data_IF_722813296201
#
_entry.id   IF_722813296201
#
_cell.length_a   1.000
_cell.length_b   1.000
_cell.length_c   1.000
_cell.angle_alpha   90.00
_cell.angle_beta   90.00
_cell.angle_gamma   90.00
#
_symmetry.space_group_name_H-M   'P 1'
#
loop_
_entity.id
_entity.type
_entity.pdbx_description
1 polymer ?
#
# COMPACT_ATOMS: atom_id res chain seq x y z
N UNK A 1 -14.69 -30.04 -53.87
CA UNK A 1 -14.87 -28.70 -54.10
C UNK A 1 -15.92 -28.33 -52.87
N UNK A 2 -15.55 -28.09 -51.64
CA UNK A 2 -16.96 -27.92 -50.66
C UNK A 2 -16.85 -26.60 -50.52
N UNK A 3 -17.82 -25.52 -50.59
CA UNK A 3 -18.35 -24.26 -50.24
C UNK A 3 -19.04 -23.89 -48.75
N UNK A 4 -18.39 -23.63 -47.95
CA UNK A 4 -19.46 -23.62 -47.08
C UNK A 4 -19.56 -22.10 -46.33
N UNK A 5 -20.84 -21.22 -46.81
CA UNK A 5 -20.78 -20.05 -46.05
C UNK A 5 -21.21 -19.60 -44.95
N UNK A 6 -20.77 -18.72 -44.00
CA UNK A 6 -20.87 -18.61 -42.75
C UNK A 6 -22.42 -18.31 -42.42
N UNK A 7 -22.57 -18.59 -40.95
CA UNK A 7 -24.01 -18.24 -40.76
C UNK A 7 -23.57 -16.56 -39.44
N UNK A 8 -24.60 -15.47 -40.08
CA UNK A 8 -24.64 -14.44 -39.73
C UNK A 8 -25.06 -14.69 -38.54
N UNK A 9 -24.46 -13.54 -37.03
CA UNK A 9 -24.92 -13.45 -35.86
C UNK A 9 -26.10 -12.54 -36.11
N UNK A 10 -27.21 -13.04 -35.31
CA UNK A 10 -28.38 -12.19 -35.35
C UNK A 10 -28.30 -11.91 -33.21
N UNK A 11 -27.85 -10.39 -33.29
CA UNK A 11 -28.12 -9.66 -32.07
C UNK A 11 -29.46 -9.76 -31.94
N UNK A 12 -30.27 -10.40 -30.91
CA UNK A 12 -31.24 -10.04 -30.22
C UNK A 12 -30.79 -9.42 -28.57
N UNK A 13 -31.42 -8.09 -28.19
CA UNK A 13 -31.32 -7.15 -27.09
C UNK A 13 -32.37 -8.16 -26.19
N UNK A 14 -31.88 -9.03 -24.59
CA UNK A 14 -33.10 -8.72 -23.56
C UNK A 14 -32.37 -8.30 -22.60
N UNK A 15 -33.10 -6.92 -22.15
CA UNK A 15 -32.54 -6.33 -20.96
C UNK A 15 -33.71 -5.52 -20.65
N UNK A 16 -33.96 -6.84 -19.69
CA UNK A 16 -35.35 -6.36 -18.53
C UNK A 16 -35.03 -6.21 -17.22
N UNK A 17 -35.32 -4.90 -16.76
CA UNK A 17 -35.70 -4.50 -15.47
C UNK A 17 -35.71 -4.69 -14.05
N UNK A 18 -35.12 -4.45 -13.54
CA UNK A 18 -35.91 -3.45 -12.18
C UNK A 18 -35.02 -3.25 -11.37
N UNK A 19 -35.20 -1.86 -10.84
CA UNK A 19 -34.47 -0.90 -9.56
C UNK A 19 -34.83 0.19 -9.66
N UNK A 20 -35.67 0.92 -9.41
CA UNK A 20 -36.36 2.25 -9.43
C UNK A 20 -36.92 2.48 -7.93
N UNK A 21 -35.59 3.08 -6.94
CA UNK A 21 -36.41 3.40 -5.80
C UNK A 21 -36.97 5.20 -5.37
N UNK A 22 -37.79 5.42 -5.40
CA UNK A 22 -37.86 7.07 -4.99
C UNK A 22 -37.35 7.82 -4.48
N UNK A 23 -36.83 9.01 -5.26
CA UNK A 23 -36.55 10.58 -4.53
C UNK A 23 -37.93 10.81 -3.52
N UNK A 24 -38.06 11.15 -1.97
CA UNK A 24 -39.19 11.77 -1.49
C UNK A 24 -38.28 13.04 -1.03
N UNK A 25 -38.56 13.73 -1.55
CA UNK A 25 -38.50 15.34 -0.93
C UNK A 25 -38.91 15.72 0.34
N UNK A 26 -38.39 16.26 1.46
CA UNK A 26 -38.33 16.65 2.19
C UNK A 26 -37.41 17.85 2.60
N UNK A 27 -37.52 18.90 2.63
CA UNK A 27 -36.79 19.78 2.91
C UNK A 27 -36.65 20.59 4.45
N UNK A 28 -36.00 20.56 5.68
CA UNK A 28 -35.59 21.38 6.48
C UNK A 28 -34.51 22.18 6.22
N UNK A 29 -34.25 23.35 6.52
CA UNK A 29 -33.12 23.98 6.61
C UNK A 29 -32.39 23.91 8.25
N UNK A 30 -31.19 23.94 8.23
CA UNK A 30 -30.48 24.61 9.77
C UNK A 30 -29.14 24.72 9.30
N UNK A 31 -28.55 25.26 9.31
CA UNK A 31 -27.14 26.20 10.29
C UNK A 31 -25.86 25.30 10.39
N UNK A 32 -24.92 25.95 10.16
CA UNK A 32 -23.62 26.07 10.40
C UNK A 32 -22.80 24.36 9.76
N UNK A 33 -21.75 24.67 8.87
CA UNK A 33 -21.05 24.29 8.52
C UNK A 33 -19.44 24.11 9.20
N UNK A 34 -19.80 23.16 10.09
CA UNK A 34 -18.64 22.62 10.76
C UNK A 34 -18.49 21.72 10.13
N UNK A 35 -17.16 21.99 9.07
CA UNK A 35 -15.65 21.54 8.28
C UNK A 35 -15.19 20.34 9.29
N UNK A 36 -15.78 19.14 9.48
CA UNK A 36 -14.97 18.29 9.74
C UNK A 36 -13.92 17.30 9.05
N UNK A 37 -12.96 17.78 8.64
CA UNK A 37 -12.12 17.00 8.09
C UNK A 37 -11.76 15.99 9.18
N UNK A 38 -11.59 14.48 8.78
CA UNK A 38 -10.98 13.63 9.54
C UNK A 38 -9.84 13.93 9.82
N UNK A 39 -9.08 13.73 11.46
CA UNK A 39 -7.51 14.01 11.27
C UNK A 39 -6.73 12.98 10.00
N UNK A 40 -6.04 13.62 8.92
CA UNK A 40 -5.09 12.88 8.10
C UNK A 40 -3.89 11.74 9.55
N UNK A 41 -4.01 10.41 9.42
CA UNK A 41 -3.21 9.55 9.77
C UNK A 41 -1.88 9.83 9.54
N UNK A 42 -1.10 10.87 10.54
CA UNK A 42 0.22 11.09 10.30
C UNK A 42 0.80 9.47 10.15
N UNK A 43 1.14 9.43 8.74
CA UNK A 43 2.04 8.56 8.54
C UNK A 43 3.64 9.42 8.75
N UNK A 44 4.09 8.38 9.78
CA UNK A 44 5.36 8.90 10.47
C UNK A 44 6.29 9.20 9.01
N UNK A 45 6.95 10.38 9.03
CA UNK A 45 7.56 10.65 8.10
C UNK A 45 9.18 9.90 8.33
N UNK A 46 9.64 8.67 7.89
CA UNK A 46 10.63 8.19 7.27
C UNK A 46 11.66 9.52 7.59
N UNK A 47 12.74 9.32 8.08
CA UNK A 47 13.90 9.94 7.17
C UNK A 47 14.27 10.39 6.23
N UNK A 48 13.64 11.60 5.26
CA UNK A 48 14.24 11.54 4.35
C UNK A 48 15.82 11.81 3.79
N UNK A 49 16.27 10.82 3.57
CA UNK A 49 17.51 11.26 3.13
C UNK A 49 17.89 9.97 2.25
N UNK A 50 16.82 9.47 1.54
CA UNK A 50 16.13 9.41 -0.02
C UNK A 50 16.57 10.26 -0.83
N UNK A 51 17.79 10.53 -1.38
CA UNK A 51 17.65 11.21 -2.92
C UNK A 51 16.61 10.15 -3.76
N UNK A 52 15.37 11.24 -4.39
CA UNK A 52 14.21 10.52 -5.12
C UNK A 52 15.27 10.26 -6.35
N UNK A 53 15.42 9.02 -6.47
CA UNK A 53 15.79 8.52 -7.81
C UNK A 53 15.21 8.64 -8.55
N UNK A 54 15.66 9.20 -9.66
CA UNK A 54 14.65 9.25 -10.88
C UNK A 54 14.31 7.78 -11.32
N UNK A 55 13.27 7.72 -12.05
CA UNK A 55 13.26 6.24 -12.53
C UNK A 55 13.33 6.02 -13.81
N UNK A 56 14.17 4.96 -13.60
CA UNK A 56 15.53 4.35 -14.67
C UNK A 56 16.90 4.30 -14.18
N UNK A 57 17.01 4.86 -13.34
CA UNK A 57 18.10 4.62 -12.39
C UNK A 57 18.95 3.58 -11.92
N UNK A 58 17.68 3.16 -11.33
CA UNK A 58 17.96 1.65 -10.54
C UNK A 58 16.74 1.11 -10.96
N UNK A 59 17.35 -0.16 -11.50
CA UNK A 59 16.42 -1.53 -11.71
C UNK A 59 16.28 -2.31 -11.22
N UNK A 60 15.24 -2.92 -10.39
CA UNK A 60 15.21 -4.16 -9.26
C UNK A 60 14.84 -5.48 -10.10
N UNK A 61 15.58 -6.45 -9.83
CA UNK A 61 14.89 -7.69 -10.81
C UNK A 61 14.86 -8.59 -9.62
N UNK A 62 13.59 -9.46 -9.36
CA UNK A 62 13.19 -10.17 -8.86
C UNK A 62 12.85 -11.44 -9.24
N UNK A 63 12.99 -12.41 -8.57
CA UNK A 63 12.68 -14.28 -8.93
C UNK A 63 11.85 -14.74 -7.97
N UNK A 64 11.30 -15.59 -8.55
CA UNK A 64 10.28 -16.97 -7.85
C UNK A 64 11.01 -17.76 -7.43
N UNK A 65 11.58 -18.29 -5.88
CA UNK A 65 12.65 -19.14 -5.07
C UNK A 65 11.76 -20.71 -6.28
N UNK A 66 10.79 -20.87 -6.03
CA UNK A 66 9.94 -22.27 -6.20
C UNK A 66 9.85 -22.04 -7.77
N UNK A 67 9.06 -21.19 -8.58
CA UNK A 67 8.56 -21.42 -9.68
C UNK A 67 9.80 -21.01 -11.25
N UNK A 68 10.56 -19.83 -10.34
CA UNK A 68 11.90 -19.47 -11.17
C UNK A 68 11.82 -18.35 -12.17
N UNK A 69 10.53 -17.50 -12.18
CA UNK A 69 9.51 -16.60 -13.09
C UNK A 69 10.65 -15.55 -12.44
N UNK A 70 10.97 -14.58 -13.61
CA UNK A 70 11.47 -13.34 -13.09
C UNK A 70 10.49 -12.57 -13.68
N UNK A 71 10.63 -11.02 -12.66
CA UNK A 71 9.87 -9.84 -12.78
C UNK A 71 11.08 -8.69 -12.76
N UNK A 72 10.81 -7.41 -13.65
CA UNK A 72 11.24 -6.21 -13.45
C UNK A 72 11.00 -5.30 -12.68
N UNK A 73 11.41 -4.39 -11.80
CA UNK A 73 10.64 -3.25 -10.99
C UNK A 73 11.57 -2.04 -11.22
N UNK A 74 10.78 -0.82 -11.13
CA UNK A 74 11.61 0.54 -11.35
C UNK A 74 12.08 0.76 -9.35
N UNK A 75 11.28 0.70 -8.69
CA UNK A 75 11.08 0.81 -7.27
C UNK A 75 11.49 -0.85 -6.83
N UNK A 76 12.43 -0.83 -5.36
CA UNK A 76 12.49 -1.77 -4.31
C UNK A 76 11.65 -2.70 -4.41
N UNK A 77 10.64 -1.76 -3.92
CA UNK A 77 9.13 -2.97 -3.34
C UNK A 77 8.40 -3.23 -4.25
N UNK A 78 8.40 -4.59 -4.44
CA UNK A 78 7.42 -5.17 -5.41
C UNK A 78 6.08 -4.85 -5.80
N UNK A 79 5.21 -3.84 -6.66
CA UNK A 79 4.19 -3.91 -6.94
C UNK A 79 3.13 -4.95 -6.81
N UNK A 80 2.17 -5.36 -6.26
CA UNK A 80 1.55 -6.69 -6.77
C UNK A 80 0.80 -6.62 -8.30
N UNK A 81 0.48 -5.56 -8.90
CA UNK A 81 -0.39 -5.33 -10.12
C UNK A 81 0.45 -5.31 -11.59
N UNK A 82 1.61 -4.86 -11.09
CA UNK A 82 2.65 -4.16 -12.40
C UNK A 82 3.53 -5.39 -12.43
N UNK A 83 3.50 -6.73 -11.51
CA UNK A 83 4.36 -7.88 -11.43
C UNK A 83 3.87 -8.97 -12.20
N UNK A 84 2.50 -9.45 -11.38
CA UNK A 84 1.43 -9.96 -12.35
C UNK A 84 1.35 -10.02 -13.70
N UNK A 85 1.35 -8.49 -13.81
CA UNK A 85 0.78 -8.28 -15.28
C UNK A 85 2.38 -8.49 -16.06
N UNK A 86 3.46 -8.71 -15.55
CA UNK A 86 4.42 -9.21 -16.50
C UNK A 86 4.46 -10.84 -16.62
N UNK A 87 3.62 -11.87 -15.99
CA UNK A 87 3.50 -13.11 -15.71
C UNK A 87 2.95 -13.55 -16.41
N UNK A 88 3.14 -14.16 -17.69
CA UNK A 88 2.45 -14.88 -19.10
C UNK A 88 1.54 -16.01 -18.34
N UNK A 89 0.45 -16.03 -18.53
CA UNK A 89 -0.33 -17.00 -18.68
C UNK A 89 -0.41 -18.89 -19.63
N UNK A 90 0.46 -19.45 -18.76
CA UNK A 90 0.90 -20.44 -19.54
C UNK A 90 0.15 -21.71 -19.10
N UNK A 91 -1.30 -21.53 -18.39
CA UNK A 91 -1.95 -22.65 -17.88
C UNK A 91 -2.30 -22.95 -16.72
N UNK A 92 -3.35 -23.41 -16.34
CA UNK A 92 -3.95 -23.27 -14.52
C UNK A 92 -2.80 -23.44 -13.45
N UNK A 93 -2.83 -22.43 -12.84
CA UNK A 93 -2.06 -22.38 -11.68
C UNK A 93 -0.64 -21.99 -12.01
N UNK A 94 -0.35 -21.39 -13.35
CA UNK A 94 0.66 -20.94 -13.84
C UNK A 94 0.83 -19.61 -13.37
N UNK A 95 0.15 -18.80 -12.91
CA UNK A 95 -0.20 -17.15 -12.30
C UNK A 95 -0.28 -17.05 -11.49
N UNK A 96 -0.06 -17.13 -10.03
CA UNK A 96 -0.47 -16.74 -9.14
C UNK A 96 -1.56 -15.73 -8.49
N UNK A 97 -2.24 -15.95 -7.74
CA UNK A 97 -3.46 -15.15 -7.16
C UNK A 97 -2.84 -13.57 -6.43
N UNK A 98 -2.22 -13.74 -6.14
CA UNK A 98 -1.33 -12.41 -5.54
C UNK A 98 0.26 -13.35 -4.96
N UNK A 99 1.00 -11.73 -4.91
CA UNK A 99 2.34 -11.97 -4.63
C UNK A 99 2.15 -12.46 -3.12
N UNK A 100 3.34 -12.83 -2.95
CA UNK A 100 3.83 -14.03 -1.76
C UNK A 100 5.24 -13.58 -1.15
N UNK A 101 5.21 -12.53 -0.10
CA UNK A 101 6.61 -11.91 0.28
C UNK A 101 7.05 -12.66 0.34
N UNK A 102 7.43 -13.90 0.65
CA UNK A 102 8.49 -15.13 0.93
C UNK A 102 8.73 -16.13 -0.29
N UNK A 103 8.02 -16.04 -0.94
CA UNK A 103 8.28 -16.59 -2.23
C UNK A 103 9.66 -15.82 -3.57
N UNK A 104 9.35 -14.38 -3.52
CA UNK A 104 10.00 -13.41 -4.41
C UNK A 104 11.32 -12.59 -3.47
N UNK A 105 12.13 -13.38 -4.42
CA UNK A 105 13.48 -12.31 -3.80
C UNK A 105 14.43 -11.98 -4.99
N UNK A 106 15.14 -10.85 -4.37
CA UNK A 106 16.10 -10.01 -5.31
C UNK A 106 16.88 -10.58 -5.51
N UNK A 107 17.20 -11.01 -7.42
CA UNK A 107 18.05 -11.37 -8.39
C UNK A 107 19.22 -10.46 -8.37
N UNK A 108 18.97 -9.01 -8.54
CA UNK A 108 20.17 -8.40 -9.26
C UNK A 108 19.33 -6.89 -9.37
N UNK A 109 20.08 -5.91 -8.64
CA UNK A 109 19.98 -4.68 -8.73
C UNK A 109 20.84 -4.12 -10.15
N UNK A 110 20.09 -3.44 -11.18
CA UNK A 110 21.24 -2.67 -12.30
C UNK A 110 21.11 -1.04 -11.77
N UNK A 111 22.43 -0.76 -11.94
CA UNK A 111 22.30 0.62 -11.73
C UNK A 111 23.01 1.05 -12.98
N UNK A 112 22.38 2.13 -13.17
CA UNK A 112 22.74 3.23 -14.48
C UNK A 112 23.64 4.82 -13.99
N UNK A 113 24.59 5.06 -13.69
CA UNK A 113 24.84 6.30 -13.43
C UNK A 113 25.13 7.34 -14.01
N UNK A 114 24.98 6.92 -15.73
CA UNK A 114 24.84 8.35 -16.67
C UNK A 114 23.51 9.05 -17.13
N UNK A 115 22.63 7.93 -17.17
CA UNK A 115 21.14 8.14 -17.48
C UNK A 115 20.15 7.64 -17.18
N UNK A 116 18.63 8.24 -16.59
CA UNK A 116 17.50 7.00 -16.32
C UNK A 116 17.14 7.33 -17.63
N UNK A 117 17.40 7.49 -19.01
CA UNK A 117 16.81 7.19 -20.01
C UNK A 117 16.97 5.76 -20.66
N UNK A 118 18.41 5.83 -20.68
CA UNK A 118 18.87 4.36 -21.01
C UNK A 118 18.43 3.63 -19.95
N UNK A 119 18.46 3.38 -18.87
CA UNK A 119 17.30 2.53 -18.05
C UNK A 119 16.12 1.63 -18.36
N UNK A 120 15.21 3.01 -18.34
CA UNK A 120 14.29 2.73 -19.18
C UNK A 120 13.82 2.09 -20.42
N UNK A 121 14.82 2.26 -21.55
CA UNK A 121 15.22 1.55 -22.62
C UNK A 121 15.19 0.20 -22.52
N UNK A 122 16.38 0.00 -21.29
CA UNK A 122 16.97 -1.08 -21.01
C UNK A 122 15.53 -2.63 -20.23
N UNK A 123 15.30 -1.29 -19.42
CA UNK A 123 14.22 -2.17 -18.60
C UNK A 123 13.12 -2.45 -19.80
N UNK A 124 12.69 -1.57 -21.15
CA UNK A 124 11.58 -2.04 -21.97
C UNK A 124 12.14 -3.19 -22.70
N UNK A 125 13.41 -3.37 -22.96
CA UNK A 125 14.19 -4.67 -23.75
C UNK A 125 13.64 -5.98 -22.96
N UNK A 126 14.03 -5.76 -21.71
CA UNK A 126 14.00 -6.99 -20.81
C UNK A 126 12.94 -7.66 -20.75
N UNK A 127 11.62 -6.19 -20.88
CA UNK A 127 10.29 -7.00 -20.72
C UNK A 127 10.15 -7.74 -21.77
N UNK A 128 10.45 -6.87 -23.43
CA UNK A 128 10.21 -7.90 -24.77
C UNK A 128 10.74 -8.71 -24.90
N UNK A 129 11.85 -9.46 -24.27
CA UNK A 129 12.79 -10.29 -24.22
C UNK A 129 11.95 -11.59 -23.37
N UNK A 130 11.59 -11.19 -22.24
CA UNK A 130 10.88 -12.28 -21.39
C UNK A 130 9.85 -12.49 -22.13
N UNK A 131 9.02 -11.65 -22.71
CA UNK A 131 7.54 -12.01 -23.90
C UNK A 131 7.91 -12.77 -24.39
N UNK A 132 9.28 -12.48 -25.25
CA UNK A 132 9.25 -13.70 -26.58
C UNK A 132 9.73 -14.92 -26.16
N UNK A 133 10.71 -15.16 -25.11
CA UNK A 133 11.09 -16.23 -24.17
C UNK A 133 9.97 -17.49 -23.77
N UNK A 134 8.49 -16.56 -23.37
CA UNK A 134 7.54 -17.09 -22.68
C UNK A 134 6.40 -17.44 -24.40
N UNK A 135 6.39 -16.66 -24.99
CA UNK A 135 5.64 -16.70 -26.46
C UNK A 135 5.98 -17.17 -27.83
N UNK A 136 7.50 -16.89 -28.29
CA UNK A 136 7.73 -17.48 -29.48
C UNK A 136 9.25 -18.25 -29.24
N UNK A 137 8.63 -19.45 -28.70
CA UNK A 137 9.41 -20.33 -28.74
C UNK A 137 9.28 -21.43 -29.88
N UNK A 138 10.46 -22.03 -30.29
CA UNK A 138 10.05 -23.29 -31.69
C UNK A 138 9.49 -24.78 -31.18
N UNK A 139 8.43 -24.70 -32.00
CA UNK A 139 7.64 -26.29 -31.34
C UNK A 139 8.64 -27.21 -31.58
N UNK A 140 10.16 -27.57 -32.07
CA UNK A 140 10.82 -27.95 -31.74
C UNK A 140 11.64 -28.33 -29.94
N UNK A 141 11.60 -27.42 -29.58
CA UNK A 141 12.26 -27.17 -28.77
C UNK A 141 11.07 -27.28 -27.48
N UNK A 142 9.98 -27.30 -27.41
CA UNK A 142 9.15 -27.46 -26.77
C UNK A 142 8.71 -29.19 -26.53
N UNK A 143 9.00 -30.19 -28.07
CA UNK A 143 9.28 -31.27 -27.83
C UNK A 143 10.68 -31.82 -27.21
N UNK A 144 11.13 -31.14 -26.01
CA UNK A 144 12.33 -31.30 -25.17
C UNK A 144 12.15 -33.00 -25.22
N UNK A 145 13.15 -33.45 -25.27
CA UNK A 145 13.66 -34.48 -25.01
C UNK A 145 13.71 -34.93 -24.10
N UNK A 146 13.79 -35.66 -22.59
CA UNK A 146 14.46 -35.51 -21.58
C UNK A 146 16.08 -36.51 -21.70
N UNK A 147 17.24 -36.52 -21.30
CA UNK A 147 18.15 -37.54 -21.21
C UNK A 147 18.33 -39.10 -21.98
N UNK A 148 17.37 -39.17 -21.83
CA UNK A 148 17.27 -40.53 -22.57
C UNK A 148 16.30 -40.47 -23.80
N UNK A 149 15.89 -39.58 -24.32
CA UNK A 149 15.31 -39.22 -25.46
C UNK A 149 13.74 -39.49 -25.77
N UNK A 150 13.05 -39.41 -24.01
CA UNK A 150 11.75 -39.61 -24.38
C UNK A 150 11.46 -38.09 -24.16
N UNK A 151 10.29 -37.99 -24.92
CA UNK A 151 8.84 -36.74 -25.03
C UNK A 151 8.55 -36.59 -23.79
N UNK A 152 9.17 -35.03 -22.83
CA UNK A 152 8.99 -34.42 -21.68
C UNK A 152 6.94 -34.65 -21.63
N UNK A 153 6.84 -34.93 -20.32
CA UNK A 153 5.45 -34.54 -19.95
C UNK A 153 5.01 -33.50 -20.43
N UNK A 154 3.74 -32.49 -20.77
CA UNK A 154 3.00 -31.50 -20.96
C UNK A 154 3.19 -30.85 -19.30
N UNK A 155 3.23 -31.25 -18.57
CA UNK A 155 3.07 -30.48 -16.90
C UNK A 155 4.56 -29.87 -16.70
N UNK A 156 5.73 -30.97 -17.16
CA UNK A 156 7.25 -30.50 -16.44
C UNK A 156 7.41 -29.90 -17.72
N UNK A 157 7.01 -29.70 -19.30
CA UNK A 157 7.24 -28.62 -20.12
C UNK A 157 6.57 -27.28 -19.80
N UNK A 158 5.11 -27.51 -19.52
CA UNK A 158 5.00 -25.92 -18.49
C UNK A 158 5.23 -25.33 -17.62
N UNK A 159 6.39 -25.93 -16.67
CA UNK A 159 7.21 -25.14 -15.80
C UNK A 159 8.64 -24.91 -15.65
N UNK A 160 8.96 -25.74 -17.16
CA UNK A 160 10.29 -25.60 -18.00
C UNK A 160 9.99 -24.07 -18.15
N UNK A 161 8.89 -23.64 -19.50
CA UNK A 161 8.67 -22.74 -19.62
C UNK A 161 8.74 -21.43 -18.84
N UNK A 162 8.15 -22.04 -17.36
CA UNK A 162 8.22 -20.38 -16.49
C UNK A 162 9.66 -20.45 -15.78
N UNK A 163 10.28 -21.45 -15.82
CA UNK A 163 11.87 -21.35 -15.63
C UNK A 163 12.83 -20.31 -16.29
N UNK A 164 12.51 -18.74 -15.84
CA UNK A 164 12.99 -17.65 -16.83
C UNK A 164 14.61 -17.33 -15.94
N UNK A 165 14.85 -17.73 -14.71
CA UNK A 165 15.94 -17.47 -14.19
C UNK A 165 17.22 -17.69 -15.20
N UNK A 166 17.92 -18.26 -15.79
CA UNK A 166 18.69 -18.56 -16.47
C UNK A 166 18.62 -17.24 -17.77
N UNK A 167 17.43 -17.39 -18.56
CA UNK A 167 16.88 -16.50 -19.60
C UNK A 167 17.37 -15.16 -19.04
N UNK A 168 16.69 -14.50 -18.08
CA UNK A 168 16.38 -13.48 -18.00
C UNK A 168 18.34 -12.75 -17.47
N UNK A 169 19.27 -14.11 -17.05
CA UNK A 169 20.63 -13.28 -16.81
C UNK A 169 21.04 -13.05 -18.13
N UNK A 170 21.14 -14.14 -19.25
CA UNK A 170 21.40 -13.91 -20.43
C UNK A 170 20.87 -12.60 -21.25
N UNK A 171 19.29 -12.35 -21.11
CA UNK A 171 19.00 -11.22 -21.85
C UNK A 171 19.81 -10.01 -21.12
N UNK A 172 20.28 -10.40 -19.61
CA UNK A 172 20.80 -8.86 -19.36
C UNK A 172 21.98 -9.01 -19.59
N UNK A 173 22.95 -9.37 -20.05
CA UNK A 173 23.99 -9.47 -20.73
C UNK A 173 23.74 -9.12 -22.08
N UNK A 174 22.97 -9.71 -22.28
CA UNK A 174 22.89 -9.31 -24.35
C UNK A 174 22.43 -8.18 -24.20
N UNK A 175 21.51 -7.04 -23.94
CA UNK A 175 20.95 -5.91 -23.14
C UNK A 175 22.35 -4.92 -23.08
N UNK A 176 22.77 -5.45 -21.76
CA UNK A 176 23.77 -5.03 -21.56
C UNK A 176 25.18 -4.31 -22.87
N UNK A 177 25.44 -5.42 -23.27
CA UNK A 177 26.45 -5.71 -24.50
C UNK A 177 25.75 -4.39 -25.69
N UNK A 178 25.14 -4.49 -26.32
CA UNK A 178 24.81 -3.28 -26.95
C UNK A 178 24.54 -1.53 -26.51
N UNK A 179 25.05 -1.63 -24.72
CA UNK A 179 25.85 -0.56 -24.33
C UNK A 179 26.88 0.30 -24.51
N UNK A 180 27.75 -1.38 -24.77
CA UNK A 180 29.35 -1.40 -24.99
C UNK A 180 29.40 -0.70 -26.08
N UNK A 181 31.00 0.12 -26.51
CA UNK A 181 31.62 1.07 -27.27
C UNK A 181 31.66 -0.20 -28.10
N UNK A 182 32.27 -1.49 -27.78
CA UNK A 182 32.69 -2.00 -28.46
C UNK A 182 31.83 -2.95 -29.55
N UNK A 183 30.53 -3.36 -29.18
CA UNK A 183 29.54 -3.31 -29.87
C UNK A 183 28.97 -1.87 -30.79
N UNK A 184 29.49 -1.35 -30.59
CA UNK A 184 29.46 -0.30 -31.91
C UNK A 184 30.30 -0.37 -33.33
N UNK A 185 31.35 -0.70 -32.75
CA UNK A 185 32.57 -0.92 -33.43
C UNK A 185 32.51 -2.56 -34.15
N UNK A 186 31.95 -3.55 -33.37
CA UNK A 186 31.19 -4.42 -34.30
C UNK A 186 29.87 -4.60 -35.20
N UNK A 187 29.08 -3.72 -35.10
CA UNK A 187 27.72 -4.20 -35.35
C UNK A 187 27.95 -2.93 -36.82
N UNK A 188 29.36 -2.49 -37.30
CA UNK A 188 29.08 -1.58 -38.54
C UNK A 188 28.16 0.06 -38.10
N UNK A 189 28.35 0.68 -38.70
CA UNK A 189 27.88 2.32 -38.72
C UNK A 189 26.54 2.45 -39.14
N UNK A 190 26.10 1.41 -40.09
CA UNK A 190 24.38 1.27 -40.43
C UNK A 190 23.55 0.58 -39.17
N UNK A 191 24.06 -0.36 -38.81
CA UNK A 191 23.12 -0.97 -37.64
C UNK A 191 23.10 -0.22 -36.33
N UNK A 192 23.81 0.72 -35.76
CA UNK A 192 23.93 1.69 -35.00
C UNK A 192 22.96 2.93 -35.42
N UNK A 193 22.58 3.25 -35.94
CA UNK A 193 22.00 4.69 -36.62
C UNK A 193 20.77 4.23 -37.03
N UNK A 194 19.90 3.49 -37.12
CA UNK A 194 18.29 3.51 -37.32
C UNK A 194 17.94 1.79 -37.16
N UNK A 195 16.78 1.68 -36.47
CA UNK A 195 15.76 1.10 -35.73
C UNK A 195 15.50 0.73 -34.47
N UNK A 196 14.54 1.58 -34.44
CA UNK A 196 13.45 1.17 -32.47
C UNK A 196 14.81 0.47 -31.65
N UNK A 197 15.84 1.12 -31.62
CA UNK A 197 17.01 1.34 -30.55
C UNK A 197 17.15 1.16 -28.77
N UNK A 198 17.84 0.39 -28.90
CA UNK A 198 18.23 0.59 -27.36
C UNK A 198 19.07 2.00 -27.44
N UNK A 199 18.02 3.26 -26.23
CA UNK A 199 18.44 4.21 -26.16
C UNK A 199 20.25 4.12 -25.56
N UNK A 200 20.90 4.80 -26.14
CA UNK A 200 22.94 4.88 -25.58
C UNK A 200 23.45 3.82 -25.92
N UNK A 201 22.50 2.95 -27.33
CA UNK A 201 23.45 1.77 -27.87
C UNK A 201 24.76 2.47 -28.32
N UNK A 202 25.89 2.01 -27.82
CA UNK A 202 27.18 2.32 -28.20
C UNK A 202 27.81 3.54 -27.32
N UNK A 203 27.25 4.12 -26.46
CA UNK A 203 27.74 5.22 -25.73
C UNK A 203 28.99 4.87 -24.81
N UNK A 204 29.14 3.42 -24.59
CA UNK A 204 29.98 3.02 -23.53
C UNK A 204 29.63 3.02 -22.12
N UNK A 205 28.18 3.45 -21.89
CA UNK A 205 27.80 3.52 -20.64
C UNK A 205 28.26 2.67 -19.76
N UNK A 206 29.47 2.86 -18.39
CA UNK A 206 29.14 1.76 -17.39
C UNK A 206 27.79 1.32 -16.14
N UNK A 207 27.66 0.36 -16.23
CA UNK A 207 26.79 -0.36 -15.68
C UNK A 207 26.90 -1.05 -14.34
N UNK A 208 26.53 -1.03 -13.18
CA UNK A 208 26.71 -1.64 -12.07
C UNK A 208 25.85 -2.69 -11.91
N UNK A 209 26.28 -4.15 -11.76
CA UNK A 209 25.41 -5.01 -11.43
C UNK A 209 25.58 -6.12 -10.14
N UNK A 210 24.74 -5.73 -9.15
CA UNK A 210 24.69 -6.30 -7.83
C UNK A 210 23.72 -7.35 -7.80
N UNK A 211 24.62 -8.68 -7.87
CA UNK A 211 23.65 -10.22 -7.56
C UNK A 211 23.63 -10.42 -6.54
N UNK A 212 22.20 -10.63 -6.09
CA UNK A 212 21.90 -11.26 -4.54
C UNK A 212 23.14 -12.49 -3.96
N UNK A 213 23.10 -13.71 -5.55
CA UNK A 213 23.89 -14.70 -5.39
C UNK A 213 25.34 -14.60 -6.53
N UNK A 214 26.52 -14.17 -6.35
CA UNK A 214 27.26 -14.46 -7.31
C UNK A 214 27.39 -14.49 -8.14
N UNK A 215 27.25 -16.12 -8.04
CA UNK A 215 27.39 -17.62 -9.33
C UNK A 215 26.71 -17.05 -10.06
N UNK A 216 25.42 -16.48 -9.89
CA UNK A 216 24.10 -16.59 -10.53
C UNK A 216 24.56 -15.78 -12.07
N UNK A 217 26.24 -14.92 -11.88
CA UNK A 217 26.85 -14.30 -13.23
C UNK A 217 26.88 -15.16 -13.98
N UNK A 218 27.30 -16.21 -13.60
CA UNK A 218 27.64 -17.37 -14.75
C UNK A 218 26.98 -17.84 -15.92
N UNK A 219 25.69 -17.97 -15.56
CA UNK A 219 24.14 -17.95 -16.53
C UNK A 219 23.94 -17.22 -18.22
N UNK A 220 25.11 -15.72 -18.09
CA UNK A 220 25.57 -15.40 -19.09
C UNK A 220 26.72 -16.00 -19.64
N UNK A 221 27.29 -16.81 -20.85
CA UNK A 221 28.20 -16.96 -21.45
C UNK A 221 29.60 -15.91 -21.62
N UNK A 222 28.66 -14.56 -21.53
CA UNK A 222 29.66 -13.20 -22.32
C UNK A 222 29.45 -12.22 -21.58
N UNK A 223 29.77 -11.23 -20.58
CA UNK A 223 29.62 -9.91 -20.30
C UNK A 223 30.41 -8.93 -21.07
N UNK A 224 29.98 -8.04 -21.10
CA UNK A 224 30.65 -7.02 -21.86
C UNK A 224 31.63 -5.88 -20.63
N UNK A 225 33.03 -5.21 -21.55
CA UNK A 225 33.29 -4.70 -20.44
C UNK A 225 32.87 -3.45 -19.76
N UNK A 226 31.90 -2.76 -20.79
CA UNK A 226 31.36 -1.74 -19.63
C UNK A 226 30.47 -2.48 -18.16
N UNK A 227 30.07 -3.83 -18.09
CA UNK A 227 29.26 -3.89 -16.81
C UNK A 227 30.35 -4.34 -16.01
N UNK A 228 30.09 -3.81 -14.76
CA UNK A 228 31.03 -4.08 -12.98
C UNK A 228 30.03 -5.12 -12.73
N UNK A 229 30.44 -6.65 -11.68
CA UNK A 229 29.55 -7.18 -11.06
C UNK A 229 29.80 -6.59 -9.68
N UNK A 230 28.96 -6.67 -8.72
CA UNK A 230 29.29 -6.56 -7.40
C UNK A 230 28.08 -7.27 -6.42
N UNK A 231 28.37 -7.76 -5.31
CA UNK A 231 27.17 -8.00 -4.76
C UNK A 231 26.22 -7.54 -3.89
N UNK A 232 24.73 -7.74 -4.27
CA UNK A 232 23.74 -7.01 -3.17
C UNK A 232 24.01 -7.47 -2.20
N UNK A 233 24.48 -6.01 -1.26
CA UNK A 233 23.94 -6.31 -0.02
C UNK A 233 22.58 -7.03 0.88
N UNK A 234 22.75 -7.91 1.38
CA UNK A 234 21.56 -8.37 2.09
C UNK A 234 20.98 -7.38 2.66
N UNK A 235 19.67 -7.34 2.10
CA UNK A 235 18.70 -6.54 2.84
C UNK A 235 18.80 -6.97 4.46
N UNK A 236 19.00 -6.33 4.93
CA UNK A 236 19.29 -6.01 6.64
C UNK A 236 17.71 -6.92 7.24
N UNK A 237 17.17 -8.01 7.37
CA UNK A 237 15.94 -8.31 7.13
C UNK A 237 15.48 -7.62 9.20
N UNK A 238 14.87 -6.65 8.73
CA UNK A 238 14.15 -6.06 10.05
C UNK A 238 13.58 -7.19 11.14
N UNK A 239 14.02 -8.31 10.68
CA UNK A 239 14.18 -9.71 12.16
C UNK A 239 15.36 -9.82 12.66
N UNK A 240 16.45 -8.63 12.68
CA UNK A 240 17.54 -8.14 13.65
C UNK A 240 16.93 -8.20 14.95
N UNK A 241 17.01 -8.40 15.70
CA UNK A 241 16.01 -8.17 17.05
C UNK A 241 16.39 -6.96 17.87
N UNK A 242 17.92 -6.68 17.44
CA UNK A 242 18.63 -4.99 18.28
C UNK A 242 17.60 -4.11 17.61
N UNK A 243 17.79 -3.89 16.41
CA UNK A 243 16.62 -2.94 15.44
C UNK A 243 15.56 -2.93 15.38
N UNK A 244 14.71 -3.57 15.58
CA UNK A 244 13.76 -3.96 16.08
C UNK A 244 12.83 -3.39 18.05
N UNK A 245 13.82 -3.62 18.49
CA UNK A 245 13.89 -3.63 20.11
C UNK A 245 13.69 -2.12 20.10
N UNK A 246 14.84 -1.25 19.69
CA UNK A 246 15.29 -0.08 19.64
C UNK A 246 13.95 0.91 19.45
N UNK A 247 13.66 0.80 17.99
CA UNK A 247 12.85 1.63 17.55
C UNK A 247 11.31 1.09 18.21
N UNK A 248 10.90 0.55 18.67
CA UNK A 248 9.84 0.05 19.72
C UNK A 248 9.93 1.05 20.97
N UNK A 249 10.85 0.80 21.55
CA UNK A 249 11.22 1.67 22.95
C UNK A 249 10.67 2.89 22.30
N UNK A 250 11.49 3.21 21.62
CA UNK A 250 11.77 5.15 21.30
C UNK A 250 10.33 5.46 20.59
N UNK A 251 10.19 4.79 19.83
CA UNK A 251 8.38 5.45 19.51
C UNK A 251 7.43 4.96 20.69
N UNK A 252 7.84 4.20 21.59
CA UNK A 252 7.02 4.29 23.15
C UNK A 252 7.14 5.42 23.79
N UNK A 253 8.58 5.51 24.21
CA UNK A 253 9.32 6.82 24.73
C UNK A 253 8.71 8.21 24.60
N UNK A 254 8.70 7.96 23.15
CA UNK A 254 7.91 9.47 22.58
C UNK A 254 6.70 9.36 22.87
N UNK A 255 5.81 8.39 22.62
CA UNK A 255 4.23 8.40 22.84
C UNK A 255 4.08 8.66 24.20
N UNK A 256 4.95 8.16 25.41
CA UNK A 256 5.01 8.66 26.65
C UNK A 256 5.28 10.12 27.13
N UNK A 257 6.43 10.24 26.22
CA UNK A 257 6.44 11.76 26.18
C UNK A 257 5.71 13.07 25.90
N UNK A 258 4.92 12.59 24.85
CA UNK A 258 3.97 13.56 24.47
C UNK A 258 2.58 13.74 24.83
N UNK A 259 2.24 12.27 25.39
CA UNK A 259 1.36 12.14 26.61
C UNK A 259 1.79 12.93 27.85
N UNK A 260 2.83 12.78 28.39
CA UNK A 260 3.06 13.69 29.74
C UNK A 260 3.17 14.87 29.35
N UNK A 261 3.93 15.48 28.05
CA UNK A 261 3.59 17.27 27.76
C UNK A 261 2.25 17.50 27.73
N UNK A 262 1.31 17.16 27.22
CA UNK A 262 -0.06 17.53 26.92
C UNK A 262 -0.58 17.38 28.59
N UNK A 263 -0.55 16.05 29.71
CA UNK A 263 -1.28 15.84 30.80
C UNK A 263 -0.54 17.11 31.36
N UNK A 264 0.62 17.40 31.46
CA UNK A 264 1.12 18.26 32.20
C UNK A 264 0.71 20.19 31.95
N UNK A 265 0.40 20.32 30.69
CA UNK A 265 -0.37 21.37 30.03
C UNK A 265 -1.65 21.76 30.46
N UNK A 266 -2.77 20.53 30.59
CA UNK A 266 -3.64 20.31 31.20
C UNK A 266 -3.86 20.87 32.21
N UNK A 267 -2.97 20.51 33.46
CA UNK A 267 -2.85 20.08 34.80
C UNK A 267 -2.46 21.86 35.41
N UNK A 268 -1.53 22.44 34.39
CA UNK A 268 -1.14 23.82 34.61
C UNK A 268 -2.61 24.74 34.27
N UNK A 269 -3.31 24.25 33.03
CA UNK A 269 -4.58 25.21 32.56
C UNK A 269 -5.61 24.75 33.89
N UNK A 270 -5.66 23.58 33.95
CA UNK A 270 -6.77 24.02 35.37
C UNK A 270 -5.83 24.45 36.68
N UNK A 271 -4.80 24.59 36.96
CA UNK A 271 -4.35 25.81 37.98
C UNK A 271 -4.39 26.79 37.80
N UNK A 272 -4.28 27.18 36.36
CA UNK A 272 -4.56 29.24 36.33
C UNK A 272 -5.64 28.84 36.34
N UNK A 273 -6.83 28.38 35.75
CA UNK A 273 -8.81 28.46 36.02
C UNK A 273 -8.89 28.86 37.33
N UNK A 274 -7.98 27.74 38.14
CA UNK A 274 -8.42 27.74 39.44
C UNK A 274 -8.02 29.02 40.23
N UNK A 275 -6.62 29.35 40.07
CA UNK A 275 -6.34 30.62 40.22
C UNK A 275 -6.92 31.69 40.27
N UNK A 276 -7.62 31.70 38.82
CA UNK A 276 -8.41 33.11 38.40
C UNK A 276 -9.63 33.40 39.22
N UNK A 277 -10.17 31.93 39.36
CA UNK A 277 -11.35 31.80 39.77
C UNK A 277 -11.24 32.33 41.61
N UNK A 278 -9.81 32.17 42.01
CA UNK A 278 -9.89 32.25 43.70
C UNK A 278 -9.77 34.12 44.09
N UNK A 279 -9.03 34.44 42.31
CA UNK A 279 -8.75 35.95 42.60
C UNK A 279 -9.93 36.73 42.16
N UNK A 280 -10.56 35.98 41.73
CA UNK A 280 -12.08 36.44 41.69
C UNK A 280 -12.83 36.24 42.78
N UNK A 281 -12.90 35.58 43.42
CA UNK A 281 -13.81 35.38 44.27
C UNK A 281 -12.88 36.47 45.69
N UNK A 282 -12.04 36.72 45.66
CA UNK A 282 -11.10 37.21 46.78
C UNK A 282 -11.88 38.84 46.47
N UNK A 283 -11.69 39.06 45.33
CA UNK A 283 -11.97 40.66 45.01
C UNK A 283 -13.61 40.76 44.84
N UNK A 284 -14.51 39.50 44.79
CA UNK A 284 -16.07 39.67 45.49
C UNK A 284 -16.05 40.02 46.38
N UNK A 285 -15.62 38.88 47.44
CA UNK A 285 -15.78 39.33 48.83
C UNK A 285 -15.34 40.31 49.39
N UNK A 286 -13.97 41.16 49.32
CA UNK A 286 -13.75 42.28 49.61
C UNK A 286 -14.89 43.14 49.24
N UNK A 287 -15.20 43.37 47.83
CA UNK A 287 -16.10 43.94 47.66
C UNK A 287 -17.52 44.04 48.33
N UNK A 288 -18.41 42.39 48.22
CA UNK A 288 -18.86 42.29 48.68
C UNK A 288 -18.96 43.04 51.39
N UNK A 289 -17.71 42.87 51.89
CA UNK A 289 -17.90 43.12 52.74
C UNK A 289 -17.94 44.46 52.73
N UNK A 290 -17.56 45.24 51.75
CA UNK A 290 -17.51 46.63 51.73
C UNK A 290 -18.72 47.50 51.52
N UNK A 291 -20.11 46.44 51.23
CA UNK A 291 -21.36 46.96 50.70
C UNK A 291 -22.08 47.61 51.94
N UNK A 292 -23.42 48.26 51.65
CA UNK A 292 -24.43 48.83 52.76
C UNK A 292 -24.61 47.70 53.35
N UNK A 293 -25.36 47.15 54.62
CA UNK A 293 -26.51 46.52 54.79
C UNK A 293 -27.48 45.68 53.97
N UNK A 294 -28.22 46.70 53.08
CA UNK A 294 -29.74 46.66 52.44
C UNK A 294 -29.20 45.63 51.27
N UNK A 295 -28.13 46.10 50.54
CA UNK A 295 -27.76 46.13 49.27
C UNK A 295 -27.27 44.09 49.97
N UNK A 296 -26.60 44.01 50.85
CA UNK A 296 -26.67 42.63 51.33
C UNK A 296 -27.31 41.04 51.08
N UNK A 297 -28.24 42.36 51.09
CA UNK A 297 -29.84 41.32 52.19
C UNK A 297 -30.26 41.25 50.73
N UNK A 298 -30.49 42.06 49.59
CA UNK A 298 -31.19 42.22 48.27
C UNK A 298 -30.10 40.62 47.59
N UNK A 299 -28.97 41.09 47.57
CA UNK A 299 -27.74 39.89 46.88
C UNK A 299 -28.02 38.72 47.33
N UNK A 300 -28.24 38.38 48.90
CA UNK A 300 -28.54 37.33 49.36
C UNK A 300 -29.60 36.82 48.43
N UNK A 301 -31.08 37.49 48.63
CA UNK A 301 -32.69 37.19 48.27
C UNK A 301 -32.68 36.60 46.92
N UNK A 302 -31.63 37.38 46.40
CA UNK A 302 -31.78 37.45 44.46
C UNK A 302 -30.90 35.99 44.51
N UNK A 303 -29.90 34.86 45.53
CA UNK A 303 -29.43 34.12 45.63
C UNK A 303 -29.91 32.86 45.72
N UNK A 304 -30.95 33.23 46.89
CA UNK A 304 -31.86 32.44 47.11
C UNK A 304 -32.81 31.51 46.52
N UNK A 305 -33.83 33.19 45.56
CA UNK A 305 -34.32 32.55 45.17
C UNK A 305 -33.69 31.96 43.59
N UNK A 306 -32.38 33.04 43.10
CA UNK A 306 -31.94 31.64 41.93
C UNK A 306 -31.63 30.46 42.07
N UNK A 307 -31.35 29.87 43.40
CA UNK A 307 -30.78 28.54 43.90
C UNK A 307 -32.02 27.84 43.99
N UNK A 308 -33.13 28.09 43.80
CA UNK A 308 -34.67 27.71 44.30
C UNK A 308 -34.93 27.34 42.89
N UNK A 309 -35.05 28.76 42.08
CA UNK A 309 -35.12 28.46 40.28
C UNK A 309 -34.45 27.37 39.56
N UNK A 310 -33.21 27.18 40.08
CA UNK A 310 -32.34 25.70 39.16
C UNK A 310 -32.30 24.75 39.77
N UNK A 311 -33.50 24.29 41.06
CA UNK A 311 -33.28 23.01 41.47
C UNK A 311 -34.80 22.05 40.70
N UNK A 312 -35.77 23.42 40.53
CA UNK A 312 -37.07 22.13 39.89
C UNK A 312 -36.56 21.92 38.84
N UNK A 313 -35.96 22.19 37.89
CA UNK A 313 -35.55 22.16 36.42
C UNK A 313 -34.80 20.84 36.31
N UNK A 314 -33.40 20.74 36.86
CA UNK A 314 -32.85 19.83 37.46
C UNK A 314 -33.38 18.55 37.95
N UNK A 315 -34.20 18.61 39.47
CA UNK A 315 -35.17 17.28 39.81
C UNK A 315 -36.33 16.89 38.46
N UNK A 316 -36.47 17.90 37.63
CA UNK A 316 -37.70 17.38 36.85
C UNK A 316 -36.71 16.56 35.49
N UNK A 317 -35.85 16.98 34.88
CA UNK A 317 -34.39 16.35 34.26
C UNK A 317 -34.27 14.89 34.79
N UNK A 318 -34.03 15.20 35.84
CA UNK A 318 -33.50 13.63 36.37
C UNK A 318 -34.39 12.60 36.76
N UNK A 319 -35.60 13.30 37.04
CA UNK A 319 -37.24 12.02 37.20
C UNK A 319 -37.20 11.83 35.80
N UNK A 320 -37.31 12.42 34.82
CA UNK A 320 -37.20 11.88 33.35
C UNK A 320 -36.38 11.00 33.00
N UNK A 321 -35.15 11.40 32.88
CA UNK A 321 -34.31 10.31 32.78
C UNK A 321 -34.41 9.07 33.22
N UNK A 322 -35.37 8.84 34.78
CA UNK A 322 -35.24 7.86 35.80
C UNK A 322 -36.43 7.01 34.86
N UNK A 323 -37.71 7.83 34.26
CA UNK A 323 -38.47 7.18 33.90
C UNK A 323 -38.04 6.86 32.31
N UNK A 324 -37.84 6.98 31.90
CA UNK A 324 -37.06 7.10 30.24
C UNK A 324 -36.44 5.53 30.10
N UNK A 325 -34.94 5.36 31.90
CA UNK A 325 -34.54 4.34 31.83
C UNK A 325 -35.02 3.02 32.45
N UNK A 326 -36.62 3.13 32.93
CA UNK A 326 -37.76 2.20 33.58
C UNK A 326 -38.22 1.77 31.99
N UNK A 327 -39.20 2.57 31.39
CA UNK A 327 -39.44 2.46 30.03
C UNK A 327 -38.57 1.56 29.02
N UNK A 328 -37.46 1.83 28.53
CA UNK A 328 -36.27 0.70 28.24
C UNK A 328 -36.02 -0.07 28.57
N UNK A 329 -36.46 -0.45 29.81
CA UNK A 329 -36.01 -1.94 31.24
C UNK A 329 -37.27 -2.70 30.34
N UNK A 330 -38.77 -1.98 30.89
CA UNK A 330 -39.77 -2.93 30.20
C UNK A 330 -39.73 -3.11 28.66
N UNK A 331 -39.30 -2.43 28.04
CA UNK A 331 -39.77 -2.68 26.39
C UNK A 331 -38.75 -3.73 26.21
N UNK A 332 -37.57 -3.79 26.35
CA UNK A 332 -36.52 -4.84 26.77
C UNK A 332 -36.87 -6.19 27.73
N UNK A 333 -37.68 -5.95 28.43
CA UNK A 333 -38.40 -7.54 28.97
C UNK A 333 -39.18 -7.56 27.60
N UNK A 334 -40.82 -6.81 27.18
CA UNK A 334 -41.55 -7.49 26.20
C UNK A 334 -41.11 -7.89 25.14
N UNK A 335 -39.90 -7.51 24.44
CA UNK A 335 -39.33 -7.73 23.63
C UNK A 335 -38.91 -9.35 23.58
N UNK A 336 -37.66 -9.34 24.70
CA UNK A 336 -37.49 -10.65 25.16
C UNK A 336 -38.73 -11.85 25.60
N UNK A 337 -39.90 -11.89 25.88
CA UNK A 337 -41.01 -12.72 26.09
C UNK A 337 -41.13 -13.18 24.44
N UNK A 338 -41.62 -11.72 23.77
CA UNK A 338 -41.82 -12.09 22.21
C UNK A 338 -41.03 -12.74 21.84
N UNK A 339 -39.62 -12.71 21.63
CA UNK A 339 -38.89 -13.83 21.54
C UNK A 339 -38.63 -15.00 21.71
N UNK A 340 -39.59 -14.93 23.15
CA UNK A 340 -39.04 -16.63 23.67
C UNK A 340 -40.68 -17.00 23.15
N UNK A 341 -41.75 -16.90 22.79
CA UNK A 341 -42.95 -17.26 22.46
C UNK A 341 -43.04 -17.58 20.19
N UNK A 342 -41.86 -17.11 20.26
CA UNK A 342 -41.71 -17.76 18.50
C UNK A 342 -40.66 -18.44 18.58
N UNK A 343 -40.40 -18.94 19.20
CA UNK A 343 -39.10 -19.92 19.34
C UNK A 343 -39.76 -21.52 19.35
N UNK A 344 -40.90 -21.60 20.09
CA UNK A 344 -41.49 -22.96 20.27
C UNK A 344 -42.00 -23.99 19.35
N UNK A 345 -41.89 -23.71 18.16
CA UNK A 345 -42.65 -24.39 16.79
C UNK A 345 -41.68 -24.75 15.68
N UNK A 346 -40.53 -25.92 16.29
CA UNK A 346 -40.54 -26.29 15.29
C UNK A 346 -39.09 -27.73 15.26
N UNK A 347 -40.28 -28.33 15.94
CA UNK A 347 -39.99 -30.10 16.33
C UNK A 347 -40.55 -30.96 15.40
#
# INVERSE_FOLDING_TARGET
MNTRTPPQIVRQAIFSFRGVRYSSTNAIPDSSSINYQPPKSTTQEEPTNSESLKPGQKIYVFYHLQKKNVVYSFTRALNNAHALSQISFNGKKTVPAALRKDLWHPLATLTFPSSPEIGRSVFQKLREYRRRHEQEWDPEDFVKKDDQGNPIPYKKQLRQLGDQKANSIADIAAVLRRLSSSFAEEAGEEEAKGKIGLIGEGTGAKVEVKWSDIYDNAFAEKWSENVKHSVLEPYNNNRDPETRGNSRKQQQEQKRASEASIRAEKKRARRAKYSDVKTRSGIHATKYKALPREEKMEIREKVRLGRERKKEPEYIKKRAKILEKKEAREMREKMKKLNVEDGLDVL
#
